data_IF_612650647371
#
_entry.id   IF_612650647371
#
_cell.length_a   1.000
_cell.length_b   1.000
_cell.length_c   1.000
_cell.angle_alpha   90.00
_cell.angle_beta   90.00
_cell.angle_gamma   90.00
#
_symmetry.space_group_name_H-M   'P 1'
#
loop_
_entity.id
_entity.type
_entity.pdbx_description
1 polymer ?
#
# COMPACT_ATOMS: atom_id res chain seq x y z
N UNK A 1 -8.52 -3.83 0.10
CA UNK A 1 -6.65 -4.27 0.39
C UNK A 1 -7.06 -5.25 1.53
N UNK A 2 -7.70 -4.88 2.79
CA UNK A 2 -7.08 -5.33 4.25
C UNK A 2 -8.61 -6.96 4.13
N UNK A 3 -9.50 -6.63 3.84
CA UNK A 3 -10.08 -7.66 3.40
C UNK A 3 -9.09 -9.04 3.10
N UNK A 4 -8.69 -8.99 1.61
CA UNK A 4 -7.74 -9.86 1.33
C UNK A 4 -6.67 -10.71 1.96
N UNK A 5 -5.94 -9.62 2.93
CA UNK A 5 -5.06 -10.00 3.98
C UNK A 5 -6.05 -10.73 5.22
N UNK A 6 -6.76 -10.14 5.41
CA UNK A 6 -7.56 -10.40 6.75
C UNK A 6 -8.23 -12.58 5.76
N UNK A 7 -8.24 -12.57 4.81
CA UNK A 7 -8.69 -14.11 4.19
C UNK A 7 -7.25 -14.60 4.00
N UNK A 8 -6.11 -14.05 3.71
CA UNK A 8 -5.16 -15.25 3.90
C UNK A 8 -4.62 -15.31 5.04
N UNK A 9 -4.97 -14.58 6.27
CA UNK A 9 -4.24 -14.71 7.50
C UNK A 9 -5.21 -15.96 8.34
N UNK A 10 -6.65 -16.19 7.76
CA UNK A 10 -6.88 -17.25 8.34
C UNK A 10 -6.38 -18.72 7.39
N UNK A 11 -6.12 -18.35 6.01
CA UNK A 11 -6.36 -19.82 4.86
C UNK A 11 -4.77 -20.08 4.94
N UNK A 12 -3.64 -18.98 5.80
CA UNK A 12 -2.40 -19.27 5.40
C UNK A 12 -2.10 -18.86 7.13
N UNK A 13 -2.57 -19.32 8.57
CA UNK A 13 -1.74 -18.30 9.64
C UNK A 13 -0.31 -18.34 9.34
N UNK A 14 -0.08 -17.16 10.51
CA UNK A 14 1.23 -16.99 10.64
C UNK A 14 1.67 -17.97 11.70
N UNK A 15 1.26 -18.47 12.47
CA UNK A 15 2.09 -19.54 13.37
C UNK A 15 2.68 -20.88 12.92
N UNK A 16 3.15 -21.78 13.25
CA UNK A 16 3.80 -22.47 12.70
C UNK A 16 2.85 -23.81 13.62
N UNK A 17 2.77 -24.74 13.24
CA UNK A 17 2.32 -25.79 13.74
C UNK A 17 3.48 -26.54 14.88
N UNK A 18 2.72 -27.49 15.41
CA UNK A 18 4.08 -28.18 16.61
C UNK A 18 5.04 -29.25 15.83
N UNK A 19 5.31 -29.22 15.03
CA UNK A 19 6.37 -29.62 13.84
C UNK A 19 7.19 -28.69 13.59
N UNK A 20 6.87 -27.69 14.10
CA UNK A 20 7.90 -26.43 14.04
C UNK A 20 7.23 -25.67 11.73
N UNK A 21 6.19 -26.27 11.05
CA UNK A 21 5.93 -25.84 10.00
C UNK A 21 4.50 -25.01 9.56
N UNK A 22 4.60 -24.03 7.97
CA UNK A 22 3.45 -23.51 8.23
C UNK A 22 1.85 -24.27 7.61
N UNK A 23 0.84 -24.20 8.13
CA UNK A 23 -0.11 -24.83 7.85
C UNK A 23 -1.18 -24.60 6.80
N UNK A 24 -1.59 -24.88 5.97
CA UNK A 24 -2.56 -24.12 4.75
C UNK A 24 -4.14 -24.88 5.34
N UNK A 25 -4.84 -24.10 5.98
CA UNK A 25 -6.25 -24.35 6.47
C UNK A 25 -7.49 -24.22 5.42
N UNK A 26 -6.99 -24.51 3.79
CA UNK A 26 -8.30 -24.34 3.01
C UNK A 26 -7.26 -24.73 1.51
N UNK A 27 -8.15 -25.33 0.83
CA UNK A 27 -8.43 -26.17 -0.51
C UNK A 27 -8.48 -24.80 -1.51
N UNK A 28 -8.28 -23.89 -1.29
CA UNK A 28 -8.17 -22.97 -2.51
C UNK A 28 -6.83 -22.27 -2.36
N UNK A 29 -6.18 -22.38 -1.57
CA UNK A 29 -4.58 -21.79 -1.55
C UNK A 29 -3.82 -22.99 -2.22
N UNK A 30 -3.98 -24.29 -1.86
CA UNK A 30 -3.41 -25.64 -2.76
C UNK A 30 -3.68 -25.94 -3.75
N UNK A 31 -4.28 -25.21 -4.43
CA UNK A 31 -4.61 -24.95 -6.09
C UNK A 31 -3.34 -23.87 -6.59
N UNK A 32 -2.86 -23.20 -5.80
CA UNK A 32 -2.07 -22.41 -6.25
C UNK A 32 -0.18 -22.95 -5.68
N UNK A 33 -0.25 -24.20 -5.00
CA UNK A 33 0.77 -24.91 -5.66
C UNK A 33 1.74 -25.18 -6.03
N UNK A 34 3.09 -25.23 -6.47
CA UNK A 34 3.60 -26.24 -7.87
C UNK A 34 2.97 -27.34 -8.18
N UNK A 35 2.29 -27.74 -9.02
CA UNK A 35 2.53 -28.96 -9.04
C UNK A 35 1.04 -29.94 -8.19
N UNK A 36 0.61 -28.42 -8.07
CA UNK A 36 -0.48 -28.58 -6.85
C UNK A 36 0.08 -29.21 -5.59
N UNK A 37 1.05 -29.05 -5.23
CA UNK A 37 1.24 -30.40 -4.24
C UNK A 37 2.33 -29.07 -3.47
N UNK A 38 1.44 -28.88 -1.89
CA UNK A 38 2.49 -28.14 -0.89
C UNK A 38 2.87 -28.89 0.19
N UNK A 39 4.08 -29.35 -0.29
CA UNK A 39 4.74 -30.30 0.45
C UNK A 39 5.98 -30.02 1.07
N UNK A 40 6.31 -28.98 0.65
CA UNK A 40 7.19 -28.15 1.45
C UNK A 40 6.48 -26.46 2.25
N UNK A 41 7.53 -25.75 3.11
CA UNK A 41 7.25 -24.42 3.80
C UNK A 41 7.62 -23.37 2.06
N UNK A 42 8.47 -23.65 1.30
CA UNK A 42 8.72 -23.08 0.21
C UNK A 42 7.52 -23.49 -0.56
N UNK A 43 6.77 -23.98 -1.24
CA UNK A 43 5.89 -24.10 -1.54
C UNK A 43 4.61 -23.33 -1.61
N UNK A 44 3.98 -23.66 0.13
CA UNK A 44 3.05 -23.14 0.72
C UNK A 44 3.02 -21.47 0.76
N UNK A 45 4.61 -21.02 0.95
CA UNK A 45 4.39 -19.66 0.55
C UNK A 45 4.86 -18.98 -0.79
N UNK A 46 5.13 -19.97 -1.85
CA UNK A 46 5.03 -19.31 -3.26
C UNK A 46 3.15 -19.38 -3.49
N UNK A 47 2.60 -20.23 -2.79
CA UNK A 47 1.11 -20.66 -3.41
C UNK A 47 0.45 -19.47 -2.15
N UNK A 48 0.49 -18.99 -1.40
CA UNK A 48 -0.04 -17.78 -0.76
C UNK A 48 0.67 -16.88 -1.57
N UNK A 49 1.53 -16.43 -1.73
CA UNK A 49 2.18 -15.20 -2.34
C UNK A 49 1.19 -14.91 -3.96
N UNK A 50 1.46 -16.23 -4.61
CA UNK A 50 0.60 -16.21 -5.76
C UNK A 50 -0.70 -16.26 -5.41
N UNK A 51 -1.41 -16.17 -4.60
CA UNK A 51 -3.21 -16.46 -4.60
C UNK A 51 -3.11 -15.06 -3.99
N UNK A 52 -2.28 -14.58 -3.18
CA UNK A 52 -2.43 -12.74 -2.92
C UNK A 52 -2.42 -11.89 -4.37
N UNK A 53 -1.30 -12.00 -5.60
CA UNK A 53 -0.90 -11.79 -6.80
C UNK A 53 -2.58 -11.74 -7.63
N UNK A 54 -2.92 -12.65 -7.40
CA UNK A 54 -4.77 -13.01 -7.87
C UNK A 54 -5.32 -12.78 -7.44
N UNK A 55 -5.43 -12.28 -5.89
CA UNK A 55 -7.00 -11.66 -5.46
C UNK A 55 -6.51 -10.13 -5.94
N UNK A 56 -5.86 -9.39 -5.93
CA UNK A 56 -4.98 -8.17 -6.28
C UNK A 56 -5.16 -7.81 -7.63
N UNK A 57 -4.83 -8.72 -8.71
CA UNK A 57 -4.30 -8.35 -10.06
C UNK A 57 -5.05 -9.41 -10.83
N UNK A 58 -4.97 -10.47 -10.45
CA UNK A 58 -5.89 -11.25 -11.13
C UNK A 58 -6.77 -10.96 -12.19
N UNK A 59 -7.52 -9.67 -12.25
CA UNK A 59 -8.02 -9.35 -13.56
C UNK A 59 -8.26 -7.40 -13.26
N UNK A 60 -8.62 -6.88 -14.65
CA UNK A 60 -8.97 -5.47 -14.11
C UNK A 60 -9.92 -5.18 -12.47
N UNK A 61 -11.18 -6.44 -12.80
CA UNK A 61 -12.00 -6.09 -11.89
C UNK A 61 -11.31 -6.05 -10.78
N UNK A 62 -10.23 -7.30 -10.13
CA UNK A 62 -9.63 -7.38 -8.67
C UNK A 62 -8.98 -6.50 -8.71
N UNK A 63 -8.34 -5.66 -9.65
CA UNK A 63 -7.72 -4.41 -9.24
C UNK A 63 -8.15 -3.31 -8.70
N UNK A 64 -9.42 -2.80 -9.48
CA UNK A 64 -10.09 -1.75 -9.13
C UNK A 64 -10.83 -2.45 -7.86
N UNK A 65 -11.31 -3.27 -7.87
CA UNK A 65 -11.97 -3.41 -6.41
C UNK A 65 -11.61 -3.92 -4.96
N UNK A 66 -10.35 -4.93 -5.48
CA UNK A 66 -9.00 -5.45 -4.31
C UNK A 66 -8.11 -4.22 -3.84
N UNK A 67 -7.53 -3.77 -5.00
CA UNK A 67 -5.57 -3.02 -4.63
C UNK A 67 -6.74 -1.63 -4.80
N UNK A 68 -7.80 -1.22 -5.62
CA UNK A 68 -8.29 -0.20 -5.92
C UNK A 68 -7.31 0.90 -6.83
N UNK A 69 -6.90 0.48 -7.83
CA UNK A 69 -5.66 0.79 -8.70
C UNK A 69 -4.25 1.25 -7.59
N UNK A 70 -4.27 0.74 -6.37
CA UNK A 70 -3.31 1.10 -5.47
C UNK A 70 -1.94 -0.19 -5.78
N UNK A 71 -0.70 0.68 -6.19
CA UNK A 71 0.45 -0.21 -7.16
C UNK A 71 1.34 -0.68 -6.08
N UNK A 72 1.01 0.16 -4.94
CA UNK A 72 1.47 0.11 -3.25
C UNK A 72 1.13 -1.36 -2.71
N UNK A 73 0.35 -2.09 -3.21
CA UNK A 73 -0.39 -3.02 -2.70
C UNK A 73 0.80 -4.66 -3.35
N UNK A 74 1.98 -4.40 -3.97
CA UNK A 74 2.68 -4.75 -4.58
C UNK A 74 3.96 -4.91 -3.42
N UNK A 75 3.89 -4.21 -2.29
CA UNK A 75 4.86 -3.46 -1.80
C UNK A 75 4.31 -4.06 -0.13
N UNK A 76 3.23 -4.04 0.10
CA UNK A 76 2.29 -4.80 0.78
C UNK A 76 2.58 -6.74 0.95
N UNK A 77 1.99 -6.88 0.01
CA UNK A 77 2.26 -8.57 -0.53
C UNK A 77 3.98 -8.70 -0.32
N UNK A 78 4.96 -7.82 -0.91
CA UNK A 78 6.40 -8.31 -0.22
C UNK A 78 6.45 -8.01 1.37
N UNK A 79 6.04 -6.99 1.70
CA UNK A 79 6.23 -7.27 3.11
C UNK A 79 5.90 -8.38 4.27
N UNK A 80 4.35 -9.06 3.21
CA UNK A 80 3.83 -10.35 3.88
C UNK A 80 4.91 -11.52 3.78
N UNK A 81 5.48 -11.47 2.58
CA UNK A 81 6.29 -12.47 2.02
C UNK A 81 7.48 -12.38 2.85
N UNK A 82 7.90 -11.45 3.19
CA UNK A 82 9.53 -11.05 3.76
C UNK A 82 9.16 -11.77 5.33
N UNK A 83 7.66 -11.54 5.91
CA UNK A 83 7.56 -11.98 7.39
C UNK A 83 7.36 -13.48 7.32
N UNK A 84 6.91 -13.93 6.13
CA UNK A 84 6.60 -15.54 6.35
C UNK A 84 8.41 -16.22 6.07
N UNK A 85 9.00 -15.62 4.72
CA UNK A 85 10.23 -16.29 5.16
C UNK A 85 11.16 -15.87 6.14
N UNK A 86 11.23 -14.64 6.70
CA UNK A 86 12.13 -14.58 7.80
C UNK A 86 11.64 -15.45 9.31
N UNK A 87 10.43 -15.92 9.62
CA UNK A 87 10.13 -16.96 10.52
C UNK A 87 10.37 -18.09 10.19
N UNK A 88 10.79 -18.60 8.99
CA UNK A 88 10.90 -20.35 8.60
C UNK A 88 12.21 -20.59 8.12
N UNK A 89 12.85 -19.33 6.61
CA UNK A 89 13.25 -19.92 5.82
C UNK A 89 14.41 -18.74 5.95
N UNK A 90 14.58 -17.90 6.47
CA UNK A 90 15.92 -16.60 7.25
C UNK A 90 17.28 -17.17 6.59
N UNK A 91 17.40 -18.52 6.80
CA UNK A 91 19.27 -18.83 6.62
C UNK A 91 18.85 -19.00 5.22
N UNK A 92 18.19 -19.13 4.37
CA UNK A 92 17.81 -20.09 2.87
C UNK A 92 17.60 -18.47 1.94
N UNK A 93 17.26 -17.82 2.61
CA UNK A 93 17.28 -16.42 1.34
C UNK A 93 17.40 -15.05 2.27
N UNK A 94 18.43 -14.12 1.84
CA UNK A 94 19.07 -13.32 2.81
C UNK A 94 17.92 -12.05 2.23
N UNK A 95 16.89 -12.04 1.15
CA UNK A 95 16.30 -11.31 1.07
C UNK A 95 15.10 -11.61 -0.37
N UNK A 96 14.19 -10.82 -0.68
CA UNK A 96 13.41 -11.05 -1.78
C UNK A 96 13.84 -11.37 -3.02
N UNK A 97 14.84 -10.89 -3.22
CA UNK A 97 15.38 -11.28 -4.65
C UNK A 97 15.77 -12.37 -4.87
N UNK A 98 16.18 -13.23 -3.80
CA UNK A 98 16.65 -14.70 -4.03
C UNK A 98 15.45 -15.62 -3.72
N UNK A 99 14.72 -15.15 -3.55
CA UNK A 99 13.33 -16.04 -3.22
C UNK A 99 12.44 -16.17 -4.63
N UNK A 100 12.61 -14.52 -5.02
CA UNK A 100 12.15 -14.28 -6.62
C UNK A 100 12.27 -14.52 -7.29
N UNK A 101 13.61 -14.80 -7.56
CA UNK A 101 14.52 -15.66 -8.85
C UNK A 101 14.55 -16.62 -9.19
N UNK A 102 14.12 -17.30 -7.66
CA UNK A 102 14.52 -19.20 -7.50
C UNK A 102 12.77 -19.35 -7.95
N UNK A 103 11.97 -18.95 -7.47
CA UNK A 103 10.65 -19.59 -6.95
C UNK A 103 9.38 -18.50 -8.03
N UNK A 104 9.74 -17.17 -8.59
CA UNK A 104 8.68 -16.53 -8.79
C UNK A 104 9.17 -16.34 -10.31
N UNK A 105 10.51 -15.68 -10.69
CA UNK A 105 10.63 -15.07 -11.73
C UNK A 105 10.61 -16.02 -13.34
N UNK A 106 10.55 -17.23 -13.21
CA UNK A 106 10.53 -18.51 -14.11
C UNK A 106 9.09 -19.09 -14.23
N UNK A 107 8.02 -18.72 -13.14
CA UNK A 107 7.34 -19.48 -12.75
C UNK A 107 6.06 -18.95 -13.40
N UNK A 108 5.48 -20.20 -14.92
CA UNK A 108 4.31 -19.62 -15.60
C UNK A 108 3.40 -18.90 -15.26
N UNK A 109 2.80 -19.20 -13.83
CA UNK A 109 1.78 -18.39 -13.04
C UNK A 109 1.68 -17.27 -12.92
N UNK A 110 3.40 -16.46 -13.08
CA UNK A 110 3.39 -15.14 -12.61
C UNK A 110 3.25 -14.49 -13.79
N UNK A 111 3.52 -15.27 -15.07
CA UNK A 111 4.24 -14.54 -16.55
C UNK A 111 2.56 -14.54 -17.44
N UNK A 112 1.99 -15.29 -16.59
CA UNK A 112 0.45 -15.46 -17.41
C UNK A 112 -0.10 -13.75 -17.29
N UNK A 113 -0.79 -13.68 -18.54
CA UNK A 113 -1.10 -12.20 -19.33
C UNK A 113 -2.31 -11.82 -17.83
N UNK A 114 -2.60 -10.64 -17.40
CA UNK A 114 -3.47 -9.98 -16.71
C UNK A 114 -4.10 -9.53 -17.29
N UNK A 115 -5.50 -9.36 -18.16
CA UNK A 115 -6.35 -8.99 -19.48
C UNK A 115 -7.00 -7.66 -18.75
N UNK A 116 -7.18 -7.05 -19.53
CA UNK A 116 -7.52 -5.63 -19.67
C UNK A 116 -7.04 -4.32 -18.41
N UNK A 117 -5.87 -4.49 -18.27
CA UNK A 117 -5.27 -3.64 -17.50
C UNK A 117 -3.62 -2.90 -18.18
N UNK A 118 -4.09 -1.53 -17.75
CA UNK A 118 -2.61 -0.58 -19.12
C UNK A 118 -1.65 -0.72 -18.11
N UNK A 119 -0.45 -0.86 -18.56
CA UNK A 119 0.76 -0.43 -17.83
C UNK A 119 1.72 -1.89 -17.31
N UNK A 120 0.98 -2.41 -17.32
CA UNK A 120 1.79 -4.04 -16.91
C UNK A 120 1.20 -4.91 -17.82
N UNK A 121 2.35 -6.01 -17.80
CA UNK A 121 1.38 -7.24 -18.84
C UNK A 121 1.17 -8.49 -17.79
N UNK A 122 1.81 -9.05 -16.76
CA UNK A 122 1.61 -9.55 -15.74
C UNK A 122 2.37 -9.42 -14.07
N UNK A 123 2.39 -10.02 -13.33
CA UNK A 123 2.77 -10.08 -12.29
C UNK A 123 4.21 -9.81 -12.24
N UNK A 124 5.03 -10.33 -12.93
CA UNK A 124 6.26 -10.21 -13.27
C UNK A 124 6.56 -8.79 -13.02
N UNK A 125 5.62 -8.11 -14.20
CA UNK A 125 6.29 -6.41 -14.53
C UNK A 125 5.43 -5.92 -13.31
N UNK A 126 4.40 -6.36 -12.51
CA UNK A 126 4.22 -5.45 -10.88
C UNK A 126 5.31 -5.48 -9.88
N UNK A 127 5.73 -6.41 -10.28
CA UNK A 127 6.68 -6.97 -8.97
C UNK A 127 7.87 -6.23 -9.66
N UNK A 128 8.80 -6.14 -10.91
CA UNK A 128 9.72 -5.43 -11.16
C UNK A 128 9.35 -3.60 -10.69
N UNK A 129 8.26 -3.00 -10.69
CA UNK A 129 8.13 -2.06 -11.05
C UNK A 129 8.53 -1.80 -8.90
N UNK A 130 8.21 -2.32 -8.06
CA UNK A 130 9.10 -2.32 -7.10
C UNK A 130 10.51 -3.15 -6.53
N UNK A 131 11.24 -2.98 -7.39
CA UNK A 131 12.66 -3.86 -7.59
C UNK A 131 14.04 -3.19 -6.37
N UNK A 132 13.77 -2.22 -6.53
CA UNK A 132 14.44 -1.64 -5.43
C UNK A 132 14.18 -1.72 -4.17
N UNK A 133 12.97 -2.55 -3.85
CA UNK A 133 12.42 -3.12 -2.24
C UNK A 133 13.17 -4.14 -2.13
N UNK A 134 12.81 -4.98 -3.67
CA UNK A 134 13.49 -6.34 -3.20
C UNK A 134 14.90 -6.84 -2.16
N UNK A 135 15.81 -5.69 -2.69
CA UNK A 135 17.22 -6.16 -1.82
C UNK A 135 17.06 -5.83 -0.34
N UNK A 136 16.46 -5.73 0.21
CA UNK A 136 16.20 -5.38 1.48
C UNK A 136 16.11 -6.52 1.97
N UNK A 137 16.95 -6.68 3.32
CA UNK A 137 17.02 -7.64 4.29
C UNK A 137 15.88 -8.26 4.85
N UNK A 138 15.50 -9.49 4.40
CA UNK A 138 13.91 -9.96 5.45
C UNK A 138 13.74 -9.73 6.70
N UNK A 139 14.80 -9.63 7.44
CA UNK A 139 14.80 -9.22 8.68
C UNK A 139 14.50 -8.32 9.44
N UNK A 140 14.81 -7.32 8.15
CA UNK A 140 14.53 -6.07 8.17
C UNK A 140 13.08 -5.87 7.81
N UNK A 141 12.89 -6.25 6.70
CA UNK A 141 11.73 -6.00 5.83
C UNK A 141 10.24 -6.45 6.10
N UNK A 142 10.36 -7.81 7.26
CA UNK A 142 9.31 -8.50 8.02
C UNK A 142 9.53 -7.65 9.51
N UNK A 143 10.02 -6.63 9.77
CA UNK A 143 9.81 -5.70 10.83
C UNK A 143 8.60 -4.70 10.82
N UNK A 144 8.22 -4.47 9.36
CA UNK A 144 7.12 -3.50 8.70
C UNK A 144 5.96 -4.43 9.35
N UNK A 145 5.55 -5.58 9.30
CA UNK A 145 4.63 -6.60 8.79
C UNK A 145 3.79 -6.41 10.31
N UNK A 146 4.02 -5.69 11.64
CA UNK A 146 3.20 -5.21 12.41
C UNK A 146 2.22 -4.18 11.84
N UNK A 147 2.97 -3.38 11.63
CA UNK A 147 2.29 -2.37 11.14
C UNK A 147 1.48 -2.59 10.09
N UNK A 148 1.87 -3.01 9.18
CA UNK A 148 0.49 -3.57 7.94
C UNK A 148 -0.36 -4.29 9.12
N UNK A 149 -0.01 -5.19 9.56
CA UNK A 149 -1.50 -5.98 10.75
C UNK A 149 -2.19 -5.31 11.34
N UNK A 150 -1.33 -3.97 11.99
CA UNK A 150 -2.51 -2.72 13.14
C UNK A 150 -3.27 -2.31 12.11
N UNK A 151 -2.24 -1.88 10.95
CA UNK A 151 -3.52 -0.65 9.76
C UNK A 151 -4.86 -1.25 9.12
N UNK A 152 -4.12 -2.86 8.88
CA UNK A 152 -5.61 -3.55 8.39
C UNK A 152 -6.71 -4.29 9.64
N UNK A 153 -5.98 -4.41 10.89
CA UNK A 153 -7.06 -3.92 11.77
C UNK A 153 -7.90 -2.64 11.89
N UNK A 154 -7.19 -1.47 11.89
CA UNK A 154 -7.92 0.02 11.84
C UNK A 154 -9.27 -0.37 11.01
N UNK A 155 -8.51 -0.78 10.10
CA UNK A 155 -9.35 -0.46 8.87
C UNK A 155 -10.33 -1.64 8.51
N UNK A 156 -10.16 -2.48 8.77
CA UNK A 156 -11.72 -3.96 8.87
C UNK A 156 -12.34 -3.44 9.56
N UNK A 157 -12.46 -2.26 10.77
CA UNK A 157 -12.94 -2.20 12.16
C UNK A 157 -13.87 -0.95 11.76
N UNK A 158 -13.43 -0.05 10.59
CA UNK A 158 -13.77 0.95 10.35
C UNK A 158 -15.54 1.10 10.56
N UNK A 159 -15.88 1.86 11.06
CA UNK A 159 -17.76 2.08 11.43
C UNK A 159 -18.55 0.27 11.83
N UNK A 160 -17.98 0.02 13.02
CA UNK A 160 -17.96 -0.92 13.54
C UNK A 160 -18.42 0.06 14.99
N UNK A 161 -19.88 -0.24 15.67
CA UNK A 161 -20.19 0.81 16.86
C UNK A 161 -18.99 -0.41 17.92
N UNK A 162 -18.48 1.20 18.73
CA UNK A 162 -18.01 0.55 20.29
C UNK A 162 -16.96 0.55 20.31
N UNK A 163 -16.35 0.82 19.11
CA UNK A 163 -14.27 0.52 18.73
C UNK A 163 -13.88 1.64 19.00
N UNK A 164 -14.12 2.89 19.70
CA UNK A 164 -13.41 3.91 19.76
C UNK A 164 -12.08 3.11 20.85
N UNK A 165 -11.99 2.65 21.45
CA UNK A 165 -10.79 2.18 22.48
C UNK A 165 -10.26 0.99 21.54
N UNK A 166 -10.28 0.34 20.69
CA UNK A 166 -9.87 -0.74 19.64
C UNK A 166 -9.17 0.38 19.21
N UNK A 167 -9.60 1.65 18.13
CA UNK A 167 -8.93 2.49 17.47
C UNK A 167 -7.43 3.30 18.31
N UNK A 168 -8.07 3.70 19.29
CA UNK A 168 -6.73 4.63 20.36
C UNK A 168 -5.61 3.57 20.28
N UNK A 169 -6.51 2.11 21.25
CA UNK A 169 -5.11 1.41 21.11
C UNK A 169 -4.66 0.93 20.10
N UNK A 170 -5.00 0.65 18.91
CA UNK A 170 -4.33 0.33 17.58
C UNK A 170 -3.36 1.25 17.23
N UNK A 171 -3.31 2.52 17.36
CA UNK A 171 -3.25 3.73 16.82
C UNK A 171 -1.84 3.96 17.82
N UNK A 172 -2.05 4.27 18.68
CA UNK A 172 -0.81 4.03 19.82
C UNK A 172 -0.20 2.44 19.84
N UNK A 173 -0.32 1.69 19.35
CA UNK A 173 0.14 0.33 19.34
C UNK A 173 1.14 0.51 17.63
N UNK A 174 0.72 1.21 16.63
CA UNK A 174 0.95 1.42 15.06
C UNK A 174 2.15 2.21 15.57
N UNK A 175 2.18 3.66 16.51
CA UNK A 175 3.29 4.76 16.46
C UNK A 175 4.16 3.93 16.86
N UNK A 176 4.16 3.33 18.28
CA UNK A 176 4.96 2.89 19.16
C UNK A 176 6.04 1.70 18.20
N UNK A 177 5.65 1.81 17.56
CA UNK A 177 6.39 0.60 16.46
C UNK A 177 7.03 1.05 15.18
N UNK A 178 6.11 2.07 15.03
CA UNK A 178 6.77 2.75 13.97
C UNK A 178 7.70 4.02 14.52
N UNK A 179 7.65 4.37 15.84
CA UNK A 179 9.19 5.36 16.03
C UNK A 179 10.05 4.45 16.64
N UNK A 180 9.93 3.13 17.29
CA UNK A 180 10.83 1.97 17.43
C UNK A 180 11.60 1.64 16.03
N UNK A 181 10.99 1.80 14.83
CA UNK A 181 11.44 1.50 13.33
C UNK A 181 12.22 2.55 13.00
N UNK A 182 12.13 4.05 13.34
CA UNK A 182 12.61 4.92 12.89
C UNK A 182 13.66 5.14 14.15
N UNK A 183 14.13 4.67 14.94
CA UNK A 183 15.21 5.10 15.96
C UNK A 183 16.45 4.26 15.48
N UNK A 184 16.09 3.12 14.79
CA UNK A 184 16.53 1.87 14.49
C UNK A 184 17.83 2.55 13.51
N UNK A 185 18.90 3.23 13.52
CA UNK A 185 19.72 4.12 12.85
C UNK A 185 20.70 3.50 12.06
N UNK A 186 20.93 1.83 11.75
CA UNK A 186 20.92 1.25 10.59
C UNK A 186 20.64 1.64 9.38
N UNK A 187 19.32 1.68 9.30
CA UNK A 187 18.55 2.16 8.29
C UNK A 187 18.08 3.21 7.77
N UNK A 188 18.15 4.27 8.43
CA UNK A 188 17.86 5.50 8.18
C UNK A 188 17.71 6.32 7.19
N UNK A 189 19.20 5.66 6.50
CA UNK A 189 20.36 6.36 5.41
C UNK A 189 19.76 5.43 3.82
N UNK A 190 18.86 4.43 4.48
CA UNK A 190 18.89 3.34 3.11
C UNK A 190 16.89 4.07 2.57
N UNK A 191 17.49 4.61 1.57
CA UNK A 191 16.59 5.28 0.47
C UNK A 191 15.48 4.19 0.60
N UNK A 192 15.18 2.87 0.35
CA UNK A 192 14.55 1.70 0.51
C UNK A 192 13.19 1.74 1.43
N UNK A 193 14.13 1.55 2.49
CA UNK A 193 13.85 1.12 3.95
C UNK A 193 12.70 2.92 3.68
N UNK A 194 13.46 3.87 3.88
CA UNK A 194 12.00 5.26 3.77
C UNK A 194 11.21 5.31 3.01
N UNK A 195 11.26 4.83 2.30
CA UNK A 195 9.64 4.31 0.82
C UNK A 195 8.79 3.83 1.58
N UNK A 196 9.00 2.41 2.41
CA UNK A 196 8.16 1.55 2.99
C UNK A 196 7.38 2.12 4.11
N UNK A 197 8.24 3.11 4.92
CA UNK A 197 7.99 4.09 5.69
C UNK A 197 6.87 4.91 5.53
N UNK A 198 7.55 5.68 4.61
CA UNK A 198 6.22 6.78 4.11
C UNK A 198 5.06 5.85 3.78
N UNK A 199 5.07 4.93 2.87
CA UNK A 199 3.78 4.41 2.77
C UNK A 199 2.65 4.02 3.65
N UNK A 200 3.87 3.25 4.66
CA UNK A 200 2.29 2.84 6.14
C UNK A 200 2.12 3.80 6.31
N UNK A 201 3.06 5.40 7.06
CA UNK A 201 2.78 6.21 7.36
C UNK A 201 1.77 7.47 6.69
N UNK A 202 1.60 7.27 5.59
CA UNK A 202 0.94 7.57 4.80
C UNK A 202 -0.56 7.31 4.48
N UNK A 203 -0.60 5.58 4.99
CA UNK A 203 -1.88 5.01 4.92
C UNK A 203 -2.56 5.34 6.31
N UNK A 204 -1.59 5.52 6.82
CA UNK A 204 -2.09 5.68 8.51
C UNK A 204 -3.16 7.16 8.68
N UNK A 205 -2.26 8.69 8.67
CA UNK A 205 -2.77 9.53 7.93
C UNK A 205 -3.94 9.50 7.19
N UNK A 206 -4.29 8.79 5.61
CA UNK A 206 -5.34 8.54 5.39
C UNK A 206 -6.57 8.22 5.80
N UNK A 207 -6.05 7.31 6.74
CA UNK A 207 -7.27 6.33 7.49
C UNK A 207 -7.69 7.10 8.86
N UNK A 208 -6.50 7.89 9.39
CA UNK A 208 -7.12 9.06 10.83
C UNK A 208 -7.80 9.87 9.91
N UNK A 209 -7.73 10.51 8.77
CA UNK A 209 -8.45 12.06 8.07
C UNK A 209 -10.10 10.79 7.80
N UNK A 210 -9.79 9.54 7.52
CA UNK A 210 -11.39 8.89 7.23
C UNK A 210 -12.11 8.74 8.46
N UNK A 211 -11.65 8.83 9.75
CA UNK A 211 -12.37 8.71 10.77
C UNK A 211 -11.85 9.74 12.20
N UNK A 212 -12.97 10.86 11.52
CA UNK A 212 -12.16 12.47 11.77
C UNK A 212 -12.92 12.39 13.24
N UNK A 213 -13.71 11.28 13.53
CA UNK A 213 -14.23 11.34 15.14
C UNK A 213 -13.90 10.99 16.02
N UNK A 214 -12.38 10.20 16.28
CA UNK A 214 -11.73 9.48 17.18
C UNK A 214 -10.07 10.42 17.14
N UNK A 215 -9.81 10.89 18.52
CA UNK A 215 -8.56 11.59 18.83
C UNK A 215 -7.37 10.40 18.68
N UNK A 216 -7.27 10.08 16.92
CA UNK A 216 -5.51 9.61 16.39
C UNK A 216 -5.13 10.46 17.11
N UNK A 217 -3.46 9.82 17.62
CA UNK A 217 -2.49 10.80 17.62
C UNK A 217 -1.49 10.84 16.54
N UNK A 218 -0.96 11.70 16.06
CA UNK A 218 -0.31 12.09 14.89
C UNK A 218 1.14 11.17 14.99
N UNK A 219 1.66 11.14 13.94
CA UNK A 219 3.13 10.83 13.39
C UNK A 219 3.56 12.04 13.60
N UNK A 220 4.65 11.85 14.77
CA UNK A 220 6.14 12.62 14.79
C UNK A 220 6.97 12.35 13.79
N UNK A 221 6.77 12.92 12.45
CA UNK A 221 7.55 12.98 11.44
C UNK A 221 8.90 13.99 11.90
N UNK A 222 10.35 13.17 12.43
CA UNK A 222 11.18 14.01 12.39
C UNK A 222 11.86 14.58 10.73
N UNK A 223 11.83 15.93 10.60
CA UNK A 223 12.43 15.95 9.38
C UNK A 223 13.39 15.47 8.45
N UNK A 224 13.77 14.76 7.86
CA UNK A 224 14.24 13.77 7.07
C UNK A 224 15.43 15.50 6.35
N UNK A 225 16.70 15.06 6.64
CA UNK A 225 18.14 16.22 6.20
C UNK A 225 17.83 15.96 4.93
N UNK A 226 17.11 17.09 4.34
CA UNK A 226 18.02 17.64 2.87
C UNK A 226 19.22 17.85 2.55
N UNK A 227 19.47 16.72 2.12
CA UNK A 227 21.01 16.34 1.30
C UNK A 227 21.12 18.26 0.41
N UNK A 228 21.91 18.84 0.94
CA UNK A 228 22.40 20.13 0.60
C UNK A 228 23.59 19.61 -0.59
N UNK A 229 23.19 19.53 -2.03
CA UNK A 229 23.57 19.53 -3.31
C UNK A 229 24.69 20.58 -2.75
N UNK A 230 26.19 20.60 -2.84
CA UNK A 230 27.19 21.36 -3.34
C UNK A 230 27.62 21.42 -4.52
N UNK A 231 27.01 21.94 -5.15
CA UNK A 231 27.75 22.32 -6.51
C UNK A 231 29.42 22.96 -6.34
N UNK A 232 29.80 21.37 -6.71
CA UNK A 232 31.41 22.20 -6.56
C UNK A 232 31.36 22.43 -8.00
N UNK A 233 31.47 24.24 -7.91
CA UNK A 233 31.93 24.85 -9.09
C UNK A 233 33.34 25.32 -9.21
N UNK A 234 34.12 23.99 -10.11
CA UNK A 234 35.04 24.36 -10.46
C UNK A 234 35.07 24.43 -12.08
N UNK A 235 35.48 25.52 -12.15
CA UNK A 235 36.26 26.18 -13.66
C UNK A 235 37.21 26.94 -13.23
N UNK A 236 38.30 26.87 -13.82
CA UNK A 236 39.70 27.69 -14.34
C UNK A 236 39.23 28.11 -15.64
N UNK A 237 39.88 29.06 -15.79
CA UNK A 237 39.66 30.20 -16.69
C UNK A 237 39.70 31.06 -17.05
N UNK A 238 41.04 31.83 -17.05
CA UNK A 238 41.64 33.30 -17.03
C UNK A 238 41.34 33.98 -18.11
N UNK A 239 40.66 35.20 -18.33
CA UNK A 239 41.01 36.54 -19.25
C UNK A 239 40.26 37.76 -18.91
N UNK A 240 41.56 38.94 -18.95
CA UNK A 240 40.91 40.01 -18.27
C UNK A 240 40.65 40.56 -19.50
N UNK A 241 39.42 42.30 -18.80
CA UNK A 241 39.69 43.35 -19.44
C UNK A 241 39.03 44.49 -18.91
N UNK A 242 39.83 45.38 -18.00
CA UNK A 242 39.30 46.47 -17.35
C UNK A 242 38.65 47.78 -18.54
N UNK A 243 37.81 48.53 -17.68
CA UNK A 243 37.73 49.95 -18.10
C UNK A 243 35.90 49.98 -18.20
N UNK A 244 35.57 51.39 -18.07
CA UNK A 244 36.07 52.35 -17.65
C UNK A 244 34.94 53.42 -16.43
N UNK A 245 35.16 54.47 -15.68
CA UNK A 245 35.16 54.89 -15.03
C UNK A 245 34.10 56.45 -15.74
N UNK A 246 33.11 57.17 -15.04
CA UNK A 246 32.65 58.43 -14.94
C UNK A 246 31.19 58.34 -14.57
N UNK A 247 30.00 58.51 -13.49
CA UNK A 247 30.10 59.97 -12.98
C UNK A 247 29.56 61.13 -13.66
N UNK A 248 28.65 61.40 -13.07
CA UNK A 248 28.40 62.67 -12.70
C UNK A 248 26.45 63.40 -12.80
N UNK A 249 25.82 62.71 -11.55
CA UNK A 249 25.14 64.50 -10.88
C UNK A 249 23.62 64.42 -11.25
N UNK A 250 22.62 65.09 -10.60
CA UNK A 250 22.31 66.00 -9.17
C UNK A 250 21.38 65.36 -8.23
N UNK A 251 21.39 65.82 -7.33
CA UNK A 251 19.85 66.25 -6.07
C UNK A 251 19.44 65.51 -5.46
N UNK A 252 19.64 64.87 -4.86
CA UNK A 252 19.17 64.98 -3.43
C UNK A 252 17.22 65.52 -3.09
N UNK A 253 16.39 64.57 -2.42
CA UNK A 253 15.60 64.95 -1.35
C UNK A 253 15.25 63.88 -1.09
N UNK A 254 15.03 63.95 0.28
CA UNK A 254 14.82 62.49 1.19
C UNK A 254 13.77 62.53 1.82
N UNK A 255 13.76 61.52 2.60
CA UNK A 255 11.96 60.79 2.98
C UNK A 255 10.35 60.59 2.06
N UNK A 256 9.63 59.68 2.59
CA UNK A 256 9.87 58.43 3.59
C UNK A 256 9.48 57.44 3.40
N UNK A 257 9.20 56.39 4.22
CA UNK A 257 8.87 54.97 3.75
C UNK A 257 7.76 54.89 3.62
N UNK A 258 7.60 53.34 2.21
CA UNK A 258 6.85 52.01 3.11
C UNK A 258 6.94 51.36 1.51
N UNK A 259 7.72 50.46 1.80
CA UNK A 259 8.05 48.99 0.52
C UNK A 259 6.52 48.44 0.47
N UNK A 260 6.15 48.92 -0.97
CA UNK A 260 5.10 48.05 -1.41
C UNK A 260 5.33 46.43 -1.63
N UNK A 261 4.99 45.64 -0.69
CA UNK A 261 4.87 44.11 -0.45
C UNK A 261 3.82 43.56 -1.34
N UNK A 262 3.97 42.96 -2.87
CA UNK A 262 3.30 42.32 -3.72
C UNK A 262 2.23 41.18 -3.01
N UNK A 263 1.09 41.94 -2.69
CA UNK A 263 0.12 40.28 -2.65
C UNK A 263 -0.07 39.63 -3.88
N UNK A 264 0.56 38.51 -3.47
CA UNK A 264 -0.09 37.38 -4.29
C UNK A 264 -1.36 37.04 -4.77
N UNK A 265 -2.47 37.36 -5.70
CA UNK A 265 -3.97 36.99 -5.71
C UNK A 265 -4.07 35.67 -6.33
N UNK A 266 -4.98 34.85 -4.28
CA UNK A 266 -6.01 34.31 -4.57
C UNK A 266 -6.77 34.05 -5.14
N UNK A 267 -6.70 33.76 -5.91
CA UNK A 267 -7.82 33.53 -7.17
C UNK A 267 -9.64 32.24 -6.36
N UNK A 268 -10.09 32.84 -5.66
CA UNK A 268 -11.03 32.25 -5.15
C UNK A 268 -12.34 31.53 -6.52
N UNK A 269 -11.73 30.76 -6.69
CA UNK A 269 -13.37 29.82 -7.66
C UNK A 269 -13.98 29.88 -6.54
N UNK A 270 -15.27 30.85 -6.88
CA UNK A 270 -16.71 30.38 -5.97
C UNK A 270 -16.96 29.07 -6.89
N UNK A 271 -17.34 28.18 -6.28
CA UNK A 271 -18.43 27.11 -6.59
C UNK A 271 -19.69 27.05 -5.99
N UNK A 272 -20.72 27.65 -7.51
CA UNK A 272 -21.76 27.88 -7.27
C UNK A 272 -22.89 26.95 -6.65
N UNK A 273 -23.04 26.89 -5.11
CA UNK A 273 -23.56 26.36 -4.36
C UNK A 273 -24.63 25.53 -4.94
N UNK A 274 -25.68 26.05 -5.95
CA UNK A 274 -27.00 25.49 -6.74
C UNK A 274 -26.67 24.29 -7.31
N UNK A 275 -25.28 24.02 -7.75
CA UNK A 275 -24.84 22.81 -8.57
C UNK A 275 -24.54 21.82 -7.71
N UNK A 276 -24.03 21.65 -6.32
CA UNK A 276 -23.88 21.03 -5.16
C UNK A 276 -25.33 20.00 -4.93
N UNK A 277 -26.37 20.75 -4.74
CA UNK A 277 -27.74 20.71 -4.41
C UNK A 277 -28.53 19.78 -5.99
N UNK A 278 -28.14 19.85 -6.92
CA UNK A 278 -28.35 19.00 -8.03
C UNK A 278 -27.49 17.73 -8.42
N UNK A 279 -26.47 18.11 -7.89
CA UNK A 279 -25.86 17.18 -8.10
C UNK A 279 -26.28 15.38 -7.00
N UNK A 280 -26.13 16.17 -5.62
CA UNK A 280 -26.90 15.16 -4.74
C UNK A 280 -27.92 14.29 -5.20
N UNK A 281 -29.26 14.81 -5.74
CA UNK A 281 -30.46 14.47 -6.00
C UNK A 281 -30.27 13.68 -6.93
N UNK A 282 -29.26 13.64 -7.83
CA UNK A 282 -29.11 12.74 -9.21
C UNK A 282 -28.47 11.62 -8.59
N UNK A 283 -27.52 11.42 -7.76
CA UNK A 283 -26.54 10.39 -7.38
C UNK A 283 -27.83 9.58 -5.94
N UNK A 284 -28.79 10.38 -5.48
CA UNK A 284 -29.52 9.71 -4.70
C UNK A 284 -30.67 8.78 -5.66
N UNK A 285 -31.34 9.32 -6.99
CA UNK A 285 -31.91 9.06 -7.67
C UNK A 285 -31.68 7.68 -8.23
N UNK A 286 -30.01 7.47 -8.14
CA UNK A 286 -29.40 6.11 -8.72
C UNK A 286 -29.16 5.39 -7.29
N UNK A 287 -29.19 5.71 -6.87
CA UNK A 287 -28.52 4.89 -5.08
C UNK A 287 -30.00 4.08 -4.64
N UNK A 288 -31.38 4.73 -4.94
CA UNK A 288 -32.70 4.34 -4.55
C UNK A 288 -33.33 2.88 -5.73
N UNK A 289 -33.34 3.55 -7.14
CA UNK A 289 -32.96 2.61 -8.21
C UNK A 289 -32.23 0.85 -8.10
N UNK A 290 -30.68 1.75 -7.82
CA UNK A 290 -29.94 -0.09 -7.56
C UNK A 290 -30.79 -0.71 -6.01
N UNK A 291 -31.16 0.29 -5.18
CA UNK A 291 -31.20 -0.61 -3.78
C UNK A 291 -32.88 -1.44 -4.11
N UNK A 292 -33.55 -0.83 -4.87
CA UNK A 292 -34.88 -1.54 -4.82
C UNK A 292 -34.85 -2.73 -5.75
N UNK A 293 -34.11 -2.69 -6.29
CA UNK A 293 -34.11 -3.73 -7.70
C UNK A 293 -32.72 -4.79 -7.15
N UNK A 294 -31.21 -4.26 -6.98
CA UNK A 294 -30.28 -4.94 -6.56
C UNK A 294 -30.40 -6.64 -6.13
N UNK A 295 -30.94 -5.99 -4.79
CA UNK A 295 -31.04 -6.97 -3.68
C UNK A 295 -31.91 -8.20 -3.86
N UNK A 296 -33.02 -8.38 -4.19
CA UNK A 296 -33.95 -9.13 -4.08
C UNK A 296 -32.92 -10.38 -5.25
N UNK A 297 -32.96 -9.87 -6.05
CA UNK A 297 -32.55 -10.88 -7.38
C UNK A 297 -31.00 -11.75 -7.38
N UNK A 298 -30.25 -11.23 -5.97
CA UNK A 298 -29.05 -12.20 -5.86
C UNK A 298 -29.28 -13.04 -5.32
N UNK A 299 -30.02 -12.85 -4.04
CA UNK A 299 -30.48 -13.69 -3.07
C UNK A 299 -31.48 -14.90 -3.37
N UNK A 300 -32.34 -15.04 -4.52
CA UNK A 300 -33.29 -15.54 -4.75
C UNK A 300 -32.54 -16.75 -5.77
N UNK A 301 -31.37 -15.96 -6.90
CA UNK A 301 -30.61 -16.77 -7.30
C UNK A 301 -29.50 -17.51 -6.10
N UNK A 302 -29.19 -17.27 -5.36
CA UNK A 302 -28.34 -17.64 -4.46
C UNK A 302 -29.03 -19.20 -3.91
N UNK A 303 -30.36 -18.96 -3.41
CA UNK A 303 -31.08 -19.59 -3.27
C UNK A 303 -31.37 -20.93 -4.19
N UNK A 304 -31.45 -20.81 -5.16
CA UNK A 304 -31.92 -21.35 -6.67
C UNK A 304 -30.70 -22.45 -6.53
N UNK A 305 -29.79 -22.24 -6.45
CA UNK A 305 -28.20 -22.50 -6.66
C UNK A 305 -28.41 -23.99 -5.81
N UNK A 306 -28.29 -23.52 -4.28
CA UNK A 306 -28.60 -24.35 -3.40
C UNK A 306 -29.38 -25.44 -3.18
N UNK A 307 -30.57 -25.46 -3.57
CA UNK A 307 -31.82 -25.76 -3.45
C UNK A 307 -31.15 -27.05 -4.94
N UNK A 308 -30.53 -27.08 -6.04
CA UNK A 308 -30.10 -27.60 -6.89
C UNK A 308 -29.12 -28.68 -6.59
N UNK A 309 -28.06 -27.74 -5.57
CA UNK A 309 -27.05 -28.50 -5.15
C UNK A 309 -27.37 -29.86 -4.44
N UNK A 310 -28.74 -29.19 -3.23
CA UNK A 310 -28.94 -30.49 -2.16
C UNK A 310 -29.79 -31.81 -2.99
N UNK A 311 -30.59 -31.17 -4.25
CA UNK A 311 -30.69 -32.32 -4.92
C UNK A 311 -30.23 -33.46 -5.62
N UNK A 312 -28.36 -32.51 -6.41
CA UNK A 312 -27.56 -33.40 -6.71
C UNK A 312 -27.24 -34.71 -5.67
N UNK A 313 -26.66 -34.19 -4.77
CA UNK A 313 -26.37 -34.73 -3.61
C UNK A 313 -27.21 -35.73 -3.27
N UNK A 314 -28.64 -35.60 -3.07
CA UNK A 314 -29.46 -36.45 -2.50
C UNK A 314 -29.87 -37.79 -3.48
N UNK A 315 -29.45 -37.96 -4.55
CA UNK A 315 -29.94 -38.86 -5.69
C UNK A 315 -28.14 -39.72 -6.00
N UNK A 316 -26.56 -39.37 -5.75
CA UNK A 316 -25.62 -39.96 -5.62
C UNK A 316 -25.59 -40.81 -4.39
N UNK A 317 -26.58 -41.21 -3.36
CA UNK A 317 -26.53 -42.30 -2.64
C UNK A 317 -27.64 -42.92 -2.49
#
# INVERSE_FOLDING_TARGET
MCGEFESIWKLFPDDLNASGEYSISGGTIKNYCPKKKCDSNVNKIHAGCLWLFKQFYGSSYNFSNNANGNMNVVVYIMIWLSHKLNKMLNTQFSNLNEFYSKHMQNTDEYKNHIDDVTGYTNYIDLINQKKELMNINISVMSKFYGLLKILCNMHINVGKKDMFNTYSECSNKFIKIYNELNEDSNYNENSSYNKIMSILSNDYNDLKGQVKSYDMPTLQTKPIPKKKTQMDDSTSGISTSMSGIEVSSFETQVSDSDSTSSSSSILNKLISIPFIFVATLILLGIAYKYSLFGFRKRSQKQYLREKIKNIKNKTDH
#
